data_IF_356552207696
#
_entry.id   IF_356552207696
#
_cell.length_a   1.000
_cell.length_b   1.000
_cell.length_c   1.000
_cell.angle_alpha   90.00
_cell.angle_beta   90.00
_cell.angle_gamma   90.00
#
_symmetry.space_group_name_H-M   'P 1'
#
loop_
_entity.id
_entity.type
_entity.pdbx_description
1 polymer ?
#
# COMPACT_ATOMS: atom_id res chain seq x y z
N UNK A 1 43.97 -31.22 35.91
CA UNK A 1 43.67 -32.20 34.57
C UNK A 1 42.15 -32.26 34.93
N UNK A 2 40.99 -32.63 34.03
CA UNK A 2 40.40 -32.67 33.07
C UNK A 2 40.23 -33.96 32.91
N UNK A 3 39.43 -34.56 32.99
CA UNK A 3 37.62 -34.04 31.93
C UNK A 3 36.96 -35.29 32.10
N UNK A 4 35.45 -35.37 31.67
CA UNK A 4 34.45 -36.32 31.63
C UNK A 4 33.14 -35.60 32.16
N UNK A 5 32.46 -34.82 31.73
CA UNK A 5 31.13 -34.61 31.82
C UNK A 5 30.23 -35.76 31.47
N UNK A 6 29.28 -36.24 32.32
CA UNK A 6 28.64 -37.51 31.53
C UNK A 6 27.38 -36.33 31.73
N UNK A 7 26.66 -35.82 30.59
CA UNK A 7 25.49 -36.73 30.37
C UNK A 7 24.38 -36.36 31.49
N UNK A 8 23.23 -35.44 31.27
CA UNK A 8 21.90 -35.82 31.29
C UNK A 8 20.39 -34.37 30.71
N UNK A 9 19.63 -34.77 30.12
CA UNK A 9 18.28 -34.62 30.09
C UNK A 9 17.96 -33.31 29.34
N UNK A 10 17.61 -32.96 28.39
CA UNK A 10 16.03 -32.98 27.64
C UNK A 10 15.60 -33.31 26.48
N UNK A 11 15.14 -33.79 26.13
CA UNK A 11 14.08 -33.59 24.53
C UNK A 11 13.21 -32.91 24.89
N UNK A 12 13.26 -31.94 23.98
CA UNK A 12 11.62 -31.01 23.93
C UNK A 12 11.70 -31.14 22.12
N UNK A 13 10.44 -31.73 21.81
CA UNK A 13 9.84 -31.33 20.61
C UNK A 13 9.14 -30.08 20.19
N UNK A 14 9.05 -29.48 19.19
CA UNK A 14 8.39 -28.31 18.66
C UNK A 14 8.98 -27.55 18.55
N UNK A 15 9.24 -26.50 17.74
CA UNK A 15 7.95 -26.04 16.42
C UNK A 15 8.52 -25.00 15.37
N UNK A 16 7.71 -25.41 14.37
CA UNK A 16 8.58 -24.71 12.66
C UNK A 16 7.97 -23.33 13.08
N UNK A 17 8.30 -22.08 13.73
CA UNK A 17 7.72 -21.08 13.32
C UNK A 17 8.69 -20.77 11.56
N UNK A 18 8.00 -21.15 10.69
CA UNK A 18 7.59 -20.54 9.59
C UNK A 18 8.11 -19.04 9.47
N UNK A 19 9.34 -18.34 10.11
CA UNK A 19 9.09 -16.93 9.65
C UNK A 19 8.76 -16.57 7.82
N UNK A 20 7.85 -16.42 7.58
CA UNK A 20 6.96 -15.83 6.91
C UNK A 20 7.50 -14.44 7.05
N UNK A 21 8.43 -14.22 6.87
CA UNK A 21 8.50 -12.42 6.50
C UNK A 21 7.82 -12.53 5.01
N UNK A 22 6.49 -11.90 4.97
CA UNK A 22 5.45 -11.74 4.02
C UNK A 22 6.53 -10.38 3.51
N UNK A 23 6.89 -10.78 2.45
CA UNK A 23 7.77 -10.03 1.19
C UNK A 23 6.73 -9.22 0.98
N UNK A 24 6.30 -7.45 1.51
CA UNK A 24 6.10 -6.14 0.90
C UNK A 24 6.55 -5.08 0.11
N UNK A 25 7.38 -6.14 -0.87
CA UNK A 25 8.16 -5.44 -1.60
C UNK A 25 7.34 -5.05 -2.94
N UNK A 26 7.47 -3.98 -3.96
CA UNK A 26 6.51 -4.05 -5.28
C UNK A 26 6.48 -5.21 -5.78
N UNK A 27 5.63 -5.75 -6.27
CA UNK A 27 5.83 -6.53 -7.33
C UNK A 27 6.46 -6.00 -8.85
N UNK A 28 7.40 -6.89 -9.07
CA UNK A 28 8.32 -6.20 -9.97
C UNK A 28 7.58 -5.72 -10.99
N UNK A 29 7.79 -4.22 -11.63
CA UNK A 29 7.20 -3.29 -12.81
C UNK A 29 5.77 -2.66 -12.42
N UNK A 30 5.29 -2.85 -11.20
CA UNK A 30 3.84 -2.01 -10.93
C UNK A 30 4.52 -0.99 -9.86
N UNK A 31 5.24 0.18 -11.22
CA UNK A 31 5.13 1.63 -10.25
C UNK A 31 3.97 1.75 -9.34
N UNK A 32 4.18 2.43 -8.14
CA UNK A 32 2.94 3.09 -7.67
C UNK A 32 2.92 4.24 -8.21
N UNK A 33 1.35 4.63 -8.58
CA UNK A 33 1.10 5.72 -8.89
C UNK A 33 0.50 6.34 -8.29
N UNK A 34 0.38 7.70 -7.92
CA UNK A 34 -0.54 8.89 -7.24
C UNK A 34 -1.39 9.04 -7.78
N UNK A 35 -2.87 8.32 -6.80
CA UNK A 35 -4.40 8.64 -7.05
C UNK A 35 -4.70 9.61 -5.92
N UNK A 36 -5.04 10.92 -7.04
CA UNK A 36 -6.03 11.90 -6.03
C UNK A 36 -7.28 11.81 -6.56
N UNK A 37 -8.15 12.27 -5.64
CA UNK A 37 -10.15 12.29 -5.15
C UNK A 37 -10.21 13.77 -5.91
N UNK A 38 -11.00 14.38 -5.70
CA UNK A 38 -12.03 15.35 -5.85
C UNK A 38 -12.71 15.37 -5.01
N UNK A 39 -13.09 16.54 -3.84
CA UNK A 39 -14.66 16.31 -3.05
C UNK A 39 -15.50 17.20 -4.17
N UNK A 40 -16.67 17.04 -4.57
CA UNK A 40 -17.99 17.48 -5.32
C UNK A 40 -18.01 18.37 -4.79
N UNK A 41 -18.27 18.74 -3.27
CA UNK A 41 -19.04 19.99 -2.52
C UNK A 41 -18.41 20.88 -2.70
N UNK A 42 -17.13 20.89 -2.07
CA UNK A 42 -15.72 21.73 -2.00
C UNK A 42 -14.83 22.12 -2.92
N UNK A 43 -14.50 20.55 -3.78
CA UNK A 43 -13.70 20.61 -4.60
C UNK A 43 -12.17 20.62 -4.28
N UNK A 44 -12.37 20.44 -2.94
CA UNK A 44 -10.82 20.22 -2.30
C UNK A 44 -10.42 18.48 -2.92
N UNK A 45 -8.81 18.95 -3.29
CA UNK A 45 -8.15 17.49 -3.64
C UNK A 45 -7.63 16.44 -2.82
N UNK A 46 -7.74 15.66 -2.73
CA UNK A 46 -7.14 14.92 -1.40
C UNK A 46 -6.23 13.32 -2.17
N UNK A 47 -5.27 13.59 -1.89
CA UNK A 47 -4.25 11.69 -1.88
C UNK A 47 -4.67 10.89 -1.44
N UNK A 48 -4.21 9.72 -1.87
CA UNK A 48 -4.67 8.41 -1.42
C UNK A 48 -4.16 8.89 0.26
N UNK A 49 -3.24 8.73 0.65
CA UNK A 49 -2.51 9.15 1.92
C UNK A 49 -3.45 9.84 2.69
N UNK A 50 -3.71 11.04 2.34
CA UNK A 50 -4.66 11.66 3.68
C UNK A 50 -5.82 11.11 3.63
N UNK A 51 -6.58 10.28 2.53
CA UNK A 51 -7.77 10.06 2.87
C UNK A 51 -8.00 8.20 3.39
N UNK A 52 -6.32 7.67 3.32
CA UNK A 52 -6.79 6.23 4.17
C UNK A 52 -6.57 6.62 5.91
N UNK A 53 -6.02 8.12 6.50
CA UNK A 53 -5.83 8.24 7.92
C UNK A 53 -7.11 8.28 8.22
N UNK A 54 -8.12 8.33 7.50
CA UNK A 54 -9.86 8.76 8.13
C UNK A 54 -10.10 6.73 8.03
N UNK A 55 -10.93 6.52 8.81
CA UNK A 55 -11.86 5.19 8.87
C UNK A 55 -12.85 5.18 7.64
N UNK A 56 -13.62 6.14 7.33
CA UNK A 56 -13.94 6.53 6.44
C UNK A 56 -14.26 7.62 4.89
N UNK A 57 -14.22 7.08 3.92
CA UNK A 57 -14.25 8.36 3.02
C UNK A 57 -15.06 9.58 3.55
N UNK A 58 -14.60 10.16 3.85
CA UNK A 58 -15.17 11.94 4.89
C UNK A 58 -13.97 12.90 3.91
N UNK A 59 -14.40 13.75 3.08
CA UNK A 59 -13.77 14.83 2.86
C UNK A 59 -13.10 15.85 4.39
N UNK A 60 -11.72 15.99 4.35
CA UNK A 60 -11.50 16.90 6.07
C UNK A 60 -12.23 18.34 6.51
N UNK A 61 -12.49 18.74 4.88
CA UNK A 61 -12.99 20.47 4.55
C UNK A 61 -14.61 20.49 5.32
N UNK A 62 -14.94 19.53 4.54
CA UNK A 62 -16.83 19.60 4.62
C UNK A 62 -17.54 18.62 5.30
N UNK A 63 -16.37 17.28 5.46
CA UNK A 63 -17.57 16.47 5.56
C UNK A 63 -18.11 15.59 4.96
N UNK A 64 -18.47 16.23 3.40
CA UNK A 64 -19.32 15.56 2.60
C UNK A 64 -18.33 14.17 1.78
N UNK A 65 -19.16 13.49 1.53
CA UNK A 65 -18.56 11.87 0.98
C UNK A 65 -18.31 11.24 -0.14
N UNK A 66 -18.64 12.33 -1.27
CA UNK A 66 -18.61 12.08 -2.63
C UNK A 66 -17.74 12.21 -3.20
N UNK A 67 -16.38 11.95 -3.62
CA UNK A 67 -15.57 12.10 -4.31
C UNK A 67 -15.52 11.67 -5.86
N UNK A 68 -14.90 12.48 -6.64
CA UNK A 68 -14.36 12.13 -8.35
C UNK A 68 -13.19 11.57 -8.25
N UNK A 69 -12.36 10.55 -8.70
CA UNK A 69 -11.03 10.19 -9.28
C UNK A 69 -10.61 10.95 -10.32
N UNK A 70 -9.76 11.85 -10.17
CA UNK A 70 -8.76 12.96 -11.11
C UNK A 70 -8.10 11.41 -11.73
N UNK A 71 -8.00 11.34 -13.18
CA UNK A 71 -7.15 10.36 -13.67
C UNK A 71 -6.02 11.57 -13.69
N UNK A 72 -5.15 10.01 -14.04
CA UNK A 72 -3.51 11.07 -13.97
C UNK A 72 -3.73 11.73 -15.20
N UNK A 73 -2.58 12.71 -15.04
CA UNK A 73 -2.41 14.11 -16.43
C UNK A 73 -2.00 13.55 -17.43
N UNK A 74 -2.49 13.37 -18.58
CA UNK A 74 -2.18 12.84 -19.89
C UNK A 74 -0.97 13.32 -20.44
N UNK A 75 0.42 13.51 -19.95
CA UNK A 75 1.55 13.52 -19.88
C UNK A 75 2.28 12.09 -19.36
N UNK A 76 1.34 11.74 -18.87
CA UNK A 76 1.92 9.94 -18.22
C UNK A 76 1.17 9.27 -19.39
N UNK A 77 0.19 9.48 -20.06
CA UNK A 77 -0.14 8.94 -21.15
C UNK A 77 0.13 9.16 -22.65
N UNK A 78 0.61 8.29 -23.05
CA UNK A 78 1.26 8.74 -25.04
C UNK A 78 0.10 8.96 -25.48
N UNK A 79 0.01 10.16 -25.90
CA UNK A 79 -1.55 10.68 -26.73
C UNK A 79 -1.60 9.82 -27.85
N UNK A 80 -2.99 9.32 -28.32
CA UNK A 80 -3.30 8.71 -29.42
C UNK A 80 -3.33 10.10 -30.83
N UNK A 81 -2.22 9.43 -31.80
CA UNK A 81 -2.30 10.30 -32.90
C UNK A 81 -3.80 9.99 -33.59
N UNK A 82 -4.84 10.69 -33.60
CA UNK A 82 -6.18 10.76 -34.21
C UNK A 82 -5.91 11.66 -35.62
N UNK A 83 -5.93 10.98 -36.60
CA UNK A 83 -5.61 11.62 -38.06
C UNK A 83 -7.18 11.97 -38.73
N UNK A 84 -7.27 13.90 -38.82
CA UNK A 84 -8.37 13.75 -39.15
C UNK A 84 -9.12 13.28 -40.50
N UNK A 85 -10.08 12.83 -41.07
CA UNK A 85 -10.21 12.25 -42.19
C UNK A 85 -10.77 13.32 -42.81
#
# INVERSE_FOLDING_TARGET
MSEFNNSDELNKEGEETSLQEEYSGPLYGISEREVYYMCLNCGYKISKSELDQYHSMICPKCGYRIFVKLRAPPTLVKPRKVDAI
#
